data_IF_656679124461
#
_entry.id   IF_656679124461
#
_cell.length_a   1.000
_cell.length_b   1.000
_cell.length_c   1.000
_cell.angle_alpha   90.00
_cell.angle_beta   90.00
_cell.angle_gamma   90.00
#
_symmetry.space_group_name_H-M   'P 1'
#
loop_
_entity.id
_entity.type
_entity.pdbx_description
1 polymer ?
#
# COMPACT_ATOMS: atom_id res chain seq x y z
N UNK A 1 17.27 25.86 2.03
CA UNK A 1 15.88 25.15 1.17
C UNK A 1 15.41 24.38 3.14
N UNK A 2 14.07 24.63 3.58
CA UNK A 2 13.39 23.83 5.05
C UNK A 2 13.05 22.18 3.81
N UNK A 3 13.79 21.75 5.04
CA UNK A 3 13.33 20.35 4.29
C UNK A 3 12.59 19.57 4.98
N UNK A 4 11.14 20.14 5.22
CA UNK A 4 9.56 19.77 5.50
C UNK A 4 9.52 18.50 5.78
N UNK A 5 9.94 17.77 6.52
CA UNK A 5 9.09 16.31 6.86
C UNK A 5 7.90 16.66 6.84
N UNK A 6 7.33 16.01 5.78
CA UNK A 6 6.17 15.23 5.43
C UNK A 6 5.57 14.50 6.74
N UNK A 7 5.21 14.86 7.72
CA UNK A 7 4.44 14.25 8.48
C UNK A 7 3.12 13.46 8.21
N UNK A 8 3.23 12.42 7.91
CA UNK A 8 1.80 11.70 7.52
C UNK A 8 0.94 11.66 8.84
N UNK A 9 -0.26 11.93 8.57
CA UNK A 9 -0.86 11.31 9.61
C UNK A 9 -1.26 10.49 10.46
N UNK A 10 -1.71 9.72 11.77
CA UNK A 10 -1.37 8.28 12.21
C UNK A 10 -2.49 7.54 11.29
N UNK A 11 -1.38 6.14 10.88
CA UNK A 11 -2.08 5.18 9.84
C UNK A 11 -3.53 5.00 10.08
N UNK A 12 -3.96 4.79 12.07
CA UNK A 12 -5.06 4.81 12.27
C UNK A 12 -6.44 5.30 11.94
N UNK A 13 -5.78 7.00 12.32
CA UNK A 13 -6.06 7.96 11.29
C UNK A 13 -7.29 8.10 9.60
N UNK A 14 -5.96 7.65 9.00
CA UNK A 14 -5.57 7.35 7.30
C UNK A 14 -6.49 6.01 7.26
N UNK A 15 -6.88 5.07 7.73
CA UNK A 15 -7.68 4.23 7.52
C UNK A 15 -8.37 4.72 7.98
N UNK A 16 -9.46 5.24 9.23
CA UNK A 16 -10.74 5.67 9.61
C UNK A 16 -11.44 6.26 8.06
N UNK A 17 -10.44 7.50 7.47
CA UNK A 17 -11.19 7.96 6.33
C UNK A 17 -11.34 6.86 4.73
N UNK A 18 -10.35 6.49 4.61
CA UNK A 18 -10.36 5.10 3.11
C UNK A 18 -11.09 4.10 3.74
N UNK A 19 -11.19 3.24 4.61
CA UNK A 19 -11.65 1.99 5.03
C UNK A 19 -13.41 1.95 4.57
N UNK A 20 -14.29 2.90 3.90
CA UNK A 20 -15.31 2.53 3.52
C UNK A 20 -15.73 3.86 2.10
N UNK A 21 -14.54 4.76 2.30
CA UNK A 21 -14.86 5.92 1.05
C UNK A 21 -13.58 5.72 0.02
N UNK A 22 -12.91 5.10 -0.89
CA UNK A 22 -11.98 5.61 -1.60
C UNK A 22 -12.59 4.79 -3.08
N UNK A 23 -11.67 4.99 -4.14
CA UNK A 23 -12.00 5.12 -4.84
C UNK A 23 -11.52 3.44 -5.51
N UNK A 24 -10.54 2.81 -4.71
CA UNK A 24 -9.75 1.34 -4.71
C UNK A 24 -11.12 0.46 -4.66
N UNK A 25 -11.49 0.67 -4.11
CA UNK A 25 -13.22 -0.12 -3.00
C UNK A 25 -13.88 -0.96 -4.18
N UNK A 26 -13.85 -1.65 -4.17
CA UNK A 26 -14.61 -2.70 -4.56
C UNK A 26 -15.76 -3.52 -3.99
N UNK A 27 -17.13 -3.11 -3.62
CA UNK A 27 -18.47 -3.77 -2.97
C UNK A 27 -19.26 -4.33 -3.60
N UNK A 28 -19.99 -5.60 -3.82
CA UNK A 28 -20.82 -6.17 -4.81
C UNK A 28 -21.72 -6.42 -3.06
N UNK A 29 -23.22 -6.43 -4.03
CA UNK A 29 -24.47 -6.32 -2.99
C UNK A 29 -24.59 -7.89 -2.71
N UNK A 30 -25.00 -8.34 -1.41
CA UNK A 30 -24.94 -9.39 -0.72
C UNK A 30 -23.47 -10.52 -1.15
N UNK A 31 -21.99 -9.78 -1.28
CA UNK A 31 -21.31 -9.98 -0.53
C UNK A 31 -20.44 -9.91 0.14
N UNK A 32 -19.83 -11.05 1.77
CA UNK A 32 -19.78 -10.44 2.78
C UNK A 32 -18.27 -9.24 2.73
N UNK A 33 -17.29 -9.96 1.57
CA UNK A 33 -15.95 -9.36 2.13
C UNK A 33 -16.23 -8.07 0.91
N UNK A 34 -15.39 -6.98 1.58
CA UNK A 34 -14.73 -5.84 0.78
C UNK A 34 -13.45 -5.91 0.34
N UNK A 35 -13.40 -5.68 -1.48
CA UNK A 35 -12.57 -5.89 -1.87
C UNK A 35 -11.50 -4.64 -2.51
N UNK A 36 -10.46 -4.27 -2.12
CA UNK A 36 -9.56 -3.08 -2.76
C UNK A 36 -8.54 -3.31 -3.86
N UNK A 37 -8.57 -2.87 -4.70
CA UNK A 37 -7.16 -2.83 -5.89
C UNK A 37 -6.43 -1.52 -5.86
N UNK A 38 -5.87 -1.71 -4.46
CA UNK A 38 -4.67 -0.56 -4.16
C UNK A 38 -3.50 -0.93 -4.91
N UNK A 39 -2.55 -0.35 -4.85
CA UNK A 39 -0.96 -1.08 -5.07
C UNK A 39 -0.65 -1.40 -3.77
N UNK A 40 0.46 -2.64 -3.67
CA UNK A 40 0.62 -3.12 -2.94
C UNK A 40 -0.13 -4.02 -1.91
N UNK A 41 -1.07 -4.27 -2.13
CA UNK A 41 -2.29 -4.87 -1.33
C UNK A 41 -1.95 -6.46 -2.06
N UNK A 42 -1.36 -7.31 -1.59
CA UNK A 42 -0.85 -8.53 -1.85
C UNK A 42 -2.59 -9.51 -1.90
N UNK A 43 -3.45 -9.29 -0.88
CA UNK A 43 -4.50 -9.77 -0.40
C UNK A 43 -5.78 -9.54 -0.97
N UNK A 44 -5.67 -8.40 -1.79
CA UNK A 44 -6.95 -8.03 -2.73
C UNK A 44 -8.34 -7.29 -1.86
N UNK A 45 -7.82 -8.16 -0.43
CA UNK A 45 -9.14 -7.64 0.28
C UNK A 45 -9.16 -5.99 1.56
N UNK A 46 -10.13 -5.29 1.48
CA UNK A 46 -9.74 -4.02 2.29
C UNK A 46 -10.14 -4.28 3.25
N UNK A 47 -8.51 -4.62 3.70
CA UNK A 47 -8.28 -4.72 5.00
C UNK A 47 -7.33 -3.82 5.51
N UNK A 48 -7.01 -3.38 7.41
CA UNK A 48 -6.08 -2.67 7.83
C UNK A 48 -4.81 -3.21 7.49
N UNK A 49 -4.52 -4.56 7.85
CA UNK A 49 -3.18 -4.80 7.64
C UNK A 49 -2.77 -5.03 6.50
N UNK A 50 -3.46 -5.04 5.26
CA UNK A 50 -2.98 -5.36 3.85
C UNK A 50 -3.33 -4.24 2.96
N UNK A 51 -3.58 -2.82 3.40
CA UNK A 51 -3.89 -1.67 2.74
C UNK A 51 -2.78 -1.00 2.85
N UNK A 52 -2.80 -0.69 1.21
CA UNK A 52 -1.23 0.10 0.41
C UNK A 52 -1.06 1.34 0.96
N UNK A 53 -2.18 1.95 0.89
CA UNK A 53 -2.49 3.18 0.91
C UNK A 53 -1.97 3.88 2.29
N UNK A 54 -2.85 3.12 3.97
CA UNK A 54 -2.39 3.61 4.51
C UNK A 54 -0.99 2.63 5.35
N UNK A 55 -0.30 1.63 5.58
CA UNK A 55 0.30 1.25 5.68
C UNK A 55 1.58 1.70 5.58
N UNK A 56 2.83 2.05 6.12
CA UNK A 56 4.03 2.65 6.00
C UNK A 56 4.89 1.56 5.05
N UNK A 57 4.81 0.34 4.88
CA UNK A 57 5.63 -0.82 4.59
C UNK A 57 4.74 -1.57 3.80
N UNK A 58 5.09 -2.20 2.89
CA UNK A 58 4.33 -2.78 1.39
C UNK A 58 5.24 -3.35 0.76
N UNK A 59 4.49 -4.59 0.38
CA UNK A 59 5.33 -5.33 -0.92
C UNK A 59 4.26 -5.28 -2.43
N UNK A 60 4.80 -5.09 -3.56
CA UNK A 60 3.79 -5.55 -4.65
C UNK A 60 4.48 -6.19 -5.54
N UNK A 61 3.80 -7.21 -6.25
CA UNK A 61 4.35 -8.03 -7.27
C UNK A 61 3.75 -7.96 -8.50
N UNK A 62 4.50 -7.44 -9.78
CA UNK A 62 3.80 -7.40 -11.16
C UNK A 62 4.59 -8.08 -12.12
N UNK A 63 3.68 -9.06 -12.98
CA UNK A 63 4.45 -9.95 -14.04
C UNK A 63 4.75 -8.48 -14.84
N UNK A 64 6.03 -8.29 -15.48
CA UNK A 64 6.46 -7.84 -16.64
C UNK A 64 6.55 -9.05 -17.49
N UNK A 65 5.47 -8.91 -18.71
CA UNK A 65 5.21 -9.58 -19.98
C UNK A 65 6.36 -9.08 -20.92
N UNK A 66 6.57 -7.95 -21.28
CA UNK A 66 7.55 -8.07 -22.18
C UNK A 66 9.09 -8.03 -21.88
N UNK A 67 9.65 -8.49 -20.94
CA UNK A 67 10.62 -8.66 -20.39
C UNK A 67 10.78 -10.10 -19.82
N UNK A 68 9.56 -10.89 -19.62
CA UNK A 68 9.36 -12.39 -19.40
C UNK A 68 9.81 -12.38 -17.95
N UNK A 69 9.73 -11.06 -16.86
CA UNK A 69 10.10 -10.54 -16.05
C UNK A 69 9.25 -10.91 -14.38
N UNK A 70 9.55 -10.97 -13.22
CA UNK A 70 8.74 -10.48 -12.00
C UNK A 70 8.97 -9.17 -11.60
N UNK A 71 8.66 -7.77 -11.29
CA UNK A 71 8.89 -6.67 -10.67
C UNK A 71 8.29 -6.96 -9.09
N UNK A 72 9.12 -6.87 -8.39
CA UNK A 72 8.73 -6.58 -7.20
C UNK A 72 8.87 -4.81 -6.64
N UNK A 73 7.68 -4.23 -6.36
CA UNK A 73 8.06 -3.15 -5.86
C UNK A 73 7.80 -3.16 -4.02
N UNK A 74 8.79 -2.54 -3.77
CA UNK A 74 8.55 -2.25 -2.01
C UNK A 74 8.66 -0.71 -1.97
N UNK A 75 7.34 -0.65 -0.87
CA UNK A 75 7.39 1.05 0.27
C UNK A 75 8.58 0.44 1.27
N UNK A 76 8.92 1.60 1.48
CA UNK A 76 10.38 1.97 2.14
C UNK A 76 9.51 2.42 3.52
N UNK A 77 9.84 1.80 4.80
CA UNK A 77 9.40 2.60 6.47
C UNK A 77 10.84 3.35 6.46
N UNK A 78 10.18 4.25 7.15
CA UNK A 78 11.21 5.12 8.21
C UNK A 78 12.19 4.24 9.14
N UNK A 79 13.40 4.02 8.66
CA UNK A 79 14.86 3.78 9.21
C UNK A 79 15.34 3.01 8.28
N UNK A 80 15.25 2.68 7.02
CA UNK A 80 16.59 2.12 6.12
C UNK A 80 17.43 3.27 5.79
N UNK A 81 18.31 2.95 6.21
CA UNK A 81 19.79 4.02 5.83
C UNK A 81 20.45 2.75 4.82
N UNK A 82 20.15 3.11 3.82
CA UNK A 82 21.83 2.73 2.93
C UNK A 82 23.32 2.68 3.76
N UNK A 83 23.43 1.65 4.15
CA UNK A 83 24.85 1.72 4.26
C UNK A 83 25.31 1.08 3.35
N UNK A 84 25.79 2.01 2.34
CA UNK A 84 26.38 1.27 1.04
C UNK A 84 27.59 0.89 1.86
N UNK A 85 27.85 -0.63 1.73
CA UNK A 85 29.07 -1.19 1.71
C UNK A 85 28.96 -2.11 0.44
N UNK A 86 29.47 -1.77 -0.30
CA UNK A 86 30.10 -3.30 -1.30
C UNK A 86 29.83 -3.13 -2.44
#
# INVERSE_FOLDING_TARGET
>A
MMNTQVVNASVDLQWEVVKNNSAFLKKRRGFPTKFSSEKFNLTGKNYYGSSGLVQPKGVDIRADFENKAIVVTTKRGKGFSRSLHR
#
